data_IF_401049832400
#
_entry.id   IF_401049832400
#
_cell.length_a   1.000
_cell.length_b   1.000
_cell.length_c   1.000
_cell.angle_alpha   90.00
_cell.angle_beta   90.00
_cell.angle_gamma   90.00
#
_symmetry.space_group_name_H-M   'P 1'
#
loop_
_entity.id
_entity.type
_entity.pdbx_description
1 polymer ?
#
# COMPACT_ATOMS: atom_id res chain seq x y z
N UNK A 1 -31.51 11.12 12.21
CA UNK A 1 -31.38 9.73 11.76
C UNK A 1 -29.95 9.61 11.55
N UNK A 2 -29.64 7.74 12.02
CA UNK A 2 -27.96 7.42 11.86
C UNK A 2 -27.71 7.55 10.32
N UNK A 3 -26.67 7.97 9.88
CA UNK A 3 -25.85 8.15 8.86
C UNK A 3 -25.44 6.90 8.60
N UNK A 4 -25.10 6.18 7.50
CA UNK A 4 -24.11 5.38 7.00
C UNK A 4 -23.32 6.18 6.40
N UNK A 5 -21.91 6.01 6.52
CA UNK A 5 -20.48 6.62 6.13
C UNK A 5 -19.39 5.19 5.53
N UNK A 6 -19.55 5.47 4.12
CA UNK A 6 -18.57 4.06 3.71
C UNK A 6 -16.89 4.98 3.64
N UNK A 7 -16.00 4.77 4.16
CA UNK A 7 -14.70 4.58 3.73
C UNK A 7 -13.84 4.08 3.63
N UNK A 8 -12.87 4.01 2.35
CA UNK A 8 -11.99 2.76 2.14
C UNK A 8 -10.73 3.59 2.61
N UNK A 9 -9.43 2.00 3.57
CA UNK A 9 -8.30 2.03 3.16
C UNK A 9 -7.54 1.35 2.41
N UNK A 10 -6.43 2.05 1.93
CA UNK A 10 -5.44 1.51 0.45
C UNK A 10 -4.07 0.88 1.56
N UNK A 11 -3.46 0.19 0.42
CA UNK A 11 -2.64 -0.62 0.86
C UNK A 11 -1.87 -1.15 -0.14
N UNK A 12 -0.72 -1.50 -0.46
CA UNK A 12 -0.02 -2.32 -1.17
C UNK A 12 0.99 -4.01 -0.69
N UNK A 13 0.72 -5.05 -0.77
CA UNK A 13 1.03 -6.11 -0.19
C UNK A 13 2.81 -5.91 -0.43
N UNK A 14 3.07 -6.97 0.07
CA UNK A 14 4.48 -7.51 -0.13
C UNK A 14 4.68 -7.53 -1.89
N UNK A 15 3.62 -8.60 -2.61
CA UNK A 15 3.42 -8.65 -3.72
C UNK A 15 3.10 -7.89 -4.78
N UNK A 16 2.85 -6.67 -4.50
CA UNK A 16 2.57 -5.64 -5.44
C UNK A 16 1.03 -5.90 -5.98
N UNK A 17 0.45 -5.99 -5.06
CA UNK A 17 -1.21 -6.53 -5.45
C UNK A 17 -2.23 -5.05 -4.28
N UNK A 18 -2.77 -4.41 -4.97
CA UNK A 18 -4.26 -3.80 -4.24
C UNK A 18 -4.47 -4.38 -2.67
N UNK A 19 -4.59 -3.86 -1.89
CA UNK A 19 -5.32 -4.24 -0.42
C UNK A 19 -6.27 -3.13 -0.08
N UNK A 20 -7.38 -3.55 -0.02
CA UNK A 20 -8.57 -2.30 0.59
C UNK A 20 -9.04 -2.88 1.72
N UNK A 21 -9.37 -2.16 2.35
CA UNK A 21 -10.06 -2.27 3.82
C UNK A 21 -11.57 -1.52 3.60
N UNK A 22 -12.64 -1.94 3.76
CA UNK A 22 -14.08 -1.32 3.69
C UNK A 22 -14.64 -0.99 5.57
N UNK A 23 -14.44 0.34 5.69
CA UNK A 23 -14.61 0.82 7.06
C UNK A 23 -16.49 1.33 6.51
N UNK A 24 -17.23 0.98 7.51
CA UNK A 24 -18.84 1.10 7.56
C UNK A 24 -19.25 2.21 8.77
N UNK A 25 -18.90 3.69 8.69
CA UNK A 25 -19.26 3.75 9.98
C UNK A 25 -20.59 4.06 10.40
N UNK A 26 -21.17 4.20 10.99
CA UNK A 26 -22.62 4.53 11.56
C UNK A 26 -22.86 5.36 12.31
N UNK A 27 -23.25 7.15 11.98
CA UNK A 27 -23.06 8.46 12.59
C UNK A 27 -24.21 8.91 12.89
N UNK A 28 -24.21 9.10 14.46
CA UNK A 28 -25.70 9.58 14.97
C UNK A 28 -24.90 11.02 15.53
N UNK A 29 -26.11 11.85 15.20
CA UNK A 29 -25.63 13.34 15.98
C UNK A 29 -24.39 13.93 15.91
N UNK A 30 -23.62 13.69 14.97
CA UNK A 30 -21.97 13.89 15.06
C UNK A 30 -21.48 12.87 15.60
N UNK A 31 -21.46 12.02 16.29
CA UNK A 31 -20.64 10.82 16.51
C UNK A 31 -20.59 9.87 16.07
N UNK A 32 -19.71 8.82 15.88
CA UNK A 32 -19.38 7.55 15.08
C UNK A 32 -20.03 6.26 16.66
N UNK A 33 -21.18 6.01 16.36
CA UNK A 33 -21.53 4.91 17.33
C UNK A 33 -21.45 3.49 16.53
N UNK A 34 -21.22 3.47 15.69
CA UNK A 34 -20.76 2.32 15.62
C UNK A 34 -19.12 2.01 13.95
N UNK A 35 -18.33 0.74 14.29
CA UNK A 35 -17.32 1.12 13.29
C UNK A 35 -17.27 -0.50 12.98
N UNK A 36 -17.73 -0.88 11.57
CA UNK A 36 -17.21 -2.30 10.94
C UNK A 36 -16.23 -1.89 10.40
N UNK A 37 -14.81 -3.10 10.56
CA UNK A 37 -14.14 -2.77 9.55
C UNK A 37 -14.06 -4.02 8.30
N UNK A 38 -13.68 -4.45 7.34
CA UNK A 38 -13.92 -5.50 6.78
C UNK A 38 -12.20 -6.41 6.88
N UNK A 39 -12.26 -7.74 6.64
CA UNK A 39 -11.18 -8.71 6.34
C UNK A 39 -10.88 -7.69 4.76
N UNK A 40 -9.85 -7.62 4.62
CA UNK A 40 -8.23 -6.76 3.61
C UNK A 40 -9.41 -7.70 2.28
N UNK A 41 -9.60 -7.42 1.21
CA UNK A 41 -9.62 -7.70 -0.08
C UNK A 41 -8.85 -6.81 -1.58
N UNK A 42 -8.51 -7.76 -2.29
CA UNK A 42 -7.93 -7.69 -3.78
C UNK A 42 -9.25 -7.41 -4.94
N UNK A 43 -8.80 -6.77 -5.91
CA UNK A 43 -9.70 -6.29 -6.94
C UNK A 43 -9.75 -8.48 -7.56
N UNK A 44 -10.37 -9.28 -7.69
CA UNK A 44 -10.07 -10.10 -8.33
C UNK A 44 -9.96 -10.14 -10.33
N UNK A 45 -10.46 -8.99 -10.59
CA UNK A 45 -10.10 -8.49 -11.69
C UNK A 45 -9.48 -7.21 -11.59
N UNK A 46 -8.52 -6.70 -12.05
CA UNK A 46 -7.87 -5.36 -11.96
C UNK A 46 -8.44 -4.52 -12.84
N UNK A 47 -8.69 -4.85 -14.22
CA UNK A 47 -10.03 -4.18 -15.30
C UNK A 47 -11.34 -4.01 -14.74
N UNK A 48 -11.59 -4.73 -13.88
CA UNK A 48 -13.05 -4.65 -13.70
C UNK A 48 -12.75 -4.21 -11.91
N UNK A 49 -12.79 -3.10 -11.75
CA UNK A 49 -13.01 -2.50 -10.38
C UNK A 49 -14.78 -1.80 -9.75
N UNK A 50 -15.37 -3.01 -10.12
CA UNK A 50 -16.42 -2.37 -9.63
C UNK A 50 -16.90 -2.62 -8.07
N UNK A 51 -17.51 -1.55 -7.56
CA UNK A 51 -17.34 -1.81 -6.02
C UNK A 51 -16.29 -1.13 -5.51
N UNK A 52 -15.08 -0.83 -5.85
CA UNK A 52 -13.91 0.22 -5.60
C UNK A 52 -14.49 1.76 -5.78
N UNK A 53 -13.39 2.78 -4.95
CA UNK A 53 -13.67 3.74 -5.11
C UNK A 53 -12.61 4.48 -6.05
N UNK A 54 -12.45 5.69 -6.45
CA UNK A 54 -11.20 6.14 -7.08
C UNK A 54 -10.16 5.75 -6.63
N UNK A 55 -9.45 6.38 -5.36
CA UNK A 55 -8.71 5.97 -4.89
C UNK A 55 -8.06 4.61 -4.86
N UNK A 56 -8.89 3.59 -4.98
CA UNK A 56 -8.32 2.26 -5.38
C UNK A 56 -8.16 1.84 -6.85
N UNK A 57 -8.86 2.51 -7.45
CA UNK A 57 -8.22 2.70 -9.14
C UNK A 57 -6.99 3.38 -9.44
N UNK A 58 -6.60 4.33 -8.79
CA UNK A 58 -5.54 5.02 -8.74
C UNK A 58 -4.42 4.28 -8.41
N UNK A 59 -4.33 3.69 -7.01
CA UNK A 59 -3.75 2.60 -7.07
C UNK A 59 -2.99 2.00 -7.84
N UNK A 60 -4.36 0.89 -8.45
CA UNK A 60 -4.12 0.13 -9.48
C UNK A 60 -3.22 0.59 -10.21
N UNK A 61 -3.39 1.82 -11.20
CA UNK A 61 -3.44 2.19 -11.85
C UNK A 61 -1.38 2.79 -11.67
N UNK A 62 -1.28 2.84 -10.68
CA UNK A 62 0.37 3.08 -10.23
C UNK A 62 1.03 2.21 -10.32
N UNK A 63 0.52 0.84 -9.58
CA UNK A 63 1.50 -0.44 -9.41
C UNK A 63 0.72 -1.35 -10.72
N UNK A 64 0.41 -0.85 -11.89
CA UNK A 64 0.15 -1.63 -12.97
C UNK A 64 1.02 -1.30 -14.21
N UNK A 65 1.56 -0.18 -13.83
CA UNK A 65 2.52 0.68 -14.80
C UNK A 65 3.86 -0.56 -15.37
N UNK A 66 3.87 -0.29 -16.35
CA UNK A 66 4.72 -1.19 -17.09
C UNK A 66 6.61 -1.22 -16.71
N UNK A 67 6.46 0.18 -16.16
CA UNK A 67 8.00 0.64 -15.27
C UNK A 67 7.64 0.48 -13.79
N UNK A 68 6.83 0.20 -13.18
CA UNK A 68 6.47 0.24 -11.95
C UNK A 68 6.72 -1.83 -11.75
N UNK A 69 6.15 -2.58 -12.94
CA UNK A 69 5.85 -4.09 -12.69
C UNK A 69 7.48 -4.26 -13.13
N UNK A 70 8.08 -3.91 -14.15
CA UNK A 70 9.77 -4.06 -14.65
C UNK A 70 10.39 -3.82 -13.22
N UNK A 71 10.80 -2.59 -12.64
CA UNK A 71 11.42 -2.27 -11.62
C UNK A 71 10.98 -3.19 -10.23
N UNK A 72 9.67 -3.52 -9.78
CA UNK A 72 9.66 -4.52 -8.76
C UNK A 72 10.21 -5.65 -8.99
N UNK A 73 10.04 -6.05 -10.66
CA UNK A 73 10.42 -7.28 -10.51
C UNK A 73 12.01 -7.53 -10.61
N UNK A 74 12.47 -6.66 -10.99
CA UNK A 74 14.05 -6.13 -10.97
C UNK A 74 14.32 -5.76 -9.31
N UNK A 75 14.05 -5.36 -8.36
CA UNK A 75 13.97 -5.53 -6.55
C UNK A 75 13.72 -7.45 -6.17
N UNK A 76 12.88 -8.19 -6.88
CA UNK A 76 12.35 -9.65 -6.29
C UNK A 76 13.71 -10.06 -5.81
N UNK A 77 14.17 -10.52 -4.92
CA UNK A 77 15.32 -11.36 -4.66
C UNK A 77 14.85 -12.67 -4.29
N UNK A 78 15.47 -13.81 -5.83
CA UNK A 78 14.69 -14.97 -5.48
C UNK A 78 15.60 -15.91 -4.95
N UNK A 79 14.58 -16.93 -3.71
CA UNK A 79 15.48 -17.23 -2.28
C UNK A 79 16.10 -18.87 -2.99
N UNK A 80 17.43 -19.24 -2.97
CA UNK A 80 17.67 -20.52 -3.89
C UNK A 80 17.58 -21.35 -3.34
N UNK A 81 17.53 -21.24 -2.19
CA UNK A 81 17.39 -22.49 -0.37
C UNK A 81 18.50 -23.29 0.03
N UNK A 82 19.65 -22.69 -0.81
CA UNK A 82 21.32 -23.10 -0.35
C UNK A 82 21.79 -21.39 0.20
N UNK A 83 22.19 -22.46 1.31
CA UNK A 83 23.09 -21.47 2.54
C UNK A 83 22.14 -20.45 3.07
N UNK A 84 23.06 -19.42 3.72
CA UNK A 84 22.80 -17.81 4.34
C UNK A 84 21.81 -17.04 3.20
N UNK A 85 20.54 -16.78 3.11
CA UNK A 85 20.24 -15.60 2.02
C UNK A 85 19.08 -14.94 2.87
N UNK A 86 19.43 -13.22 2.51
CA UNK A 86 18.40 -12.41 2.85
C UNK A 86 17.55 -12.16 1.57
N UNK A 87 16.58 -11.36 2.45
CA UNK A 87 15.05 -11.31 1.56
C UNK A 87 14.25 -10.03 2.09
N UNK A 88 14.25 -9.09 1.20
CA UNK A 88 13.43 -7.67 1.39
C UNK A 88 12.63 -7.85 0.69
N UNK A 89 11.24 -7.38 1.15
CA UNK A 89 9.72 -7.40 0.98
C UNK A 89 9.67 -6.27 1.60
N UNK A 90 8.03 -4.94 1.20
CA UNK A 90 7.68 -4.14 1.52
C UNK A 90 6.14 -3.79 1.64
N UNK A 91 5.64 -3.84 2.46
CA UNK A 91 3.94 -3.37 2.82
C UNK A 91 3.87 -1.73 2.40
N UNK A 92 2.68 -1.46 2.21
CA UNK A 92 2.35 -0.51 2.06
C UNK A 92 0.87 -0.06 2.58
N UNK A 93 0.86 1.07 3.49
CA UNK A 93 -0.80 1.59 3.89
C UNK A 93 -0.52 2.99 3.11
N UNK A 94 -1.36 3.60 2.97
CA UNK A 94 -1.79 5.21 2.33
C UNK A 94 -2.74 5.60 2.84
N UNK A 95 -3.30 6.45 3.22
CA UNK A 95 -3.65 7.37 3.53
C UNK A 95 -4.64 8.25 3.25
N UNK A 96 -5.62 8.62 3.42
CA UNK A 96 -6.33 9.98 2.87
C UNK A 96 -5.35 11.10 2.65
N UNK A 97 -4.70 11.76 3.18
CA UNK A 97 -3.60 12.50 2.53
C UNK A 97 -2.41 12.46 2.12
N UNK A 98 -2.43 10.87 1.57
CA UNK A 98 -1.80 10.78 0.31
C UNK A 98 -0.61 10.35 1.25
N UNK A 99 -0.31 10.41 2.62
CA UNK A 99 0.96 9.73 2.97
C UNK A 99 1.39 8.52 2.60
N UNK A 100 2.34 7.69 2.66
CA UNK A 100 2.55 6.27 2.25
C UNK A 100 3.31 5.81 3.26
N UNK A 101 2.85 4.73 4.20
CA UNK A 101 3.08 4.10 5.39
C UNK A 101 4.22 2.77 4.97
N UNK A 102 5.42 2.80 4.92
CA UNK A 102 5.91 1.66 4.30
C UNK A 102 6.71 0.63 5.33
N UNK A 103 6.76 -0.24 5.55
CA UNK A 103 7.01 -1.27 6.20
C UNK A 103 7.61 -2.18 5.38
N UNK A 104 9.21 -2.20 5.57
CA UNK A 104 9.81 -3.15 4.79
C UNK A 104 10.33 -4.27 6.07
N UNK A 105 10.41 -5.44 4.93
CA UNK A 105 10.12 -6.61 5.82
C UNK A 105 11.73 -7.83 5.33
N UNK A 106 12.28 -7.26 6.02
CA UNK A 106 13.69 -8.23 6.12
C UNK A 106 13.95 -9.54 6.66
N UNK A 107 13.73 -10.59 5.80
CA UNK A 107 14.03 -12.00 6.13
C UNK A 107 15.07 -12.80 5.86
N UNK A 108 15.37 -13.62 7.03
CA UNK A 108 16.86 -14.41 6.91
C UNK A 108 16.32 -15.44 6.37
N UNK A 109 16.69 -16.06 5.48
CA UNK A 109 16.56 -17.59 5.70
C UNK A 109 17.92 -18.68 5.57
N UNK A 110 17.72 -19.65 6.12
CA UNK A 110 19.17 -20.65 6.22
C UNK A 110 18.53 -22.01 5.12
N UNK A 111 19.27 -22.11 4.55
CA UNK A 111 18.89 -23.78 3.33
C UNK A 111 17.61 -23.87 3.21
N UNK A 112 16.85 -22.57 3.05
CA UNK A 112 15.45 -22.60 2.44
C UNK A 112 14.58 -22.54 3.80
N UNK A 113 14.45 -22.19 4.78
CA UNK A 113 13.75 -22.02 5.85
C UNK A 113 14.09 -20.46 6.55
N UNK A 114 12.73 -20.22 6.49
CA UNK A 114 13.24 -18.60 7.03
C UNK A 114 13.31 -19.17 8.72
N UNK A 115 14.60 -18.26 9.62
CA UNK A 115 15.16 -18.06 10.58
C UNK A 115 14.98 -16.98 10.94
N UNK A 116 14.87 -15.61 10.68
CA UNK A 116 14.36 -14.56 11.21
C UNK A 116 13.18 -13.54 10.48
N UNK A 117 12.76 -12.60 10.94
CA UNK A 117 12.38 -11.63 10.70
C UNK A 117 11.80 -10.35 11.10
N UNK A 118 12.44 -9.40 10.13
CA UNK A 118 12.50 -7.75 11.37
C UNK A 118 11.62 -7.31 10.32
N UNK A 119 11.09 -6.00 10.83
CA UNK A 119 10.67 -4.91 10.30
C UNK A 119 10.91 -3.57 10.21
N UNK A 120 11.07 -2.88 9.43
CA UNK A 120 11.01 -1.20 9.50
C UNK A 120 9.78 -0.47 9.26
N UNK A 121 10.03 0.54 9.48
CA UNK A 121 8.91 1.89 9.24
C UNK A 121 9.63 2.59 9.27
N UNK A 122 8.96 3.34 7.73
CA UNK A 122 9.60 4.76 7.14
C UNK A 122 8.32 5.40 6.67
N UNK A 123 8.09 6.84 5.84
CA UNK A 123 7.27 7.46 5.70
C UNK A 123 7.52 7.82 4.14
N UNK A 124 6.58 8.27 3.18
CA UNK A 124 7.38 8.67 1.99
C UNK A 124 5.84 9.94 2.27
N UNK A 125 6.09 10.79 2.75
CA UNK A 125 5.33 12.17 2.88
C UNK A 125 5.17 12.88 0.94
N UNK A 126 3.69 13.62 0.98
CA UNK A 126 3.66 14.72 0.04
C UNK A 126 4.79 15.60 0.30
N UNK A 127 5.38 15.23 -1.35
CA UNK A 127 6.61 16.59 -1.75
C UNK A 127 7.83 15.79 -1.03
N UNK A 128 7.97 14.69 -0.73
CA UNK A 128 8.97 14.37 -0.20
C UNK A 128 10.27 13.62 -1.73
N UNK A 129 11.35 13.46 -1.39
CA UNK A 129 12.40 12.86 -2.27
C UNK A 129 12.24 11.35 -1.95
N UNK A 130 11.52 10.75 -3.25
CA UNK A 130 11.12 9.48 -3.04
C UNK A 130 12.38 8.62 -4.05
N UNK A 131 13.28 9.14 -4.32
CA UNK A 131 14.22 8.74 -5.32
C UNK A 131 15.07 7.27 -4.72
N UNK A 132 15.13 7.30 -3.32
CA UNK A 132 15.94 5.97 -2.30
C UNK A 132 14.46 5.07 -2.58
N UNK A 133 13.42 5.28 -2.80
CA UNK A 133 12.31 4.46 -2.33
C UNK A 133 12.56 3.00 -3.10
N UNK A 134 11.48 2.13 -2.70
CA UNK A 134 11.59 0.89 -3.73
C UNK A 134 10.27 1.03 -4.52
N UNK A 135 10.26 0.24 -5.90
CA UNK A 135 9.64 0.00 -7.14
C UNK A 135 8.01 1.16 -6.85
N UNK A 136 7.68 0.27 -6.13
CA UNK A 136 6.45 0.59 -5.83
C UNK A 136 5.69 1.71 -5.38
N UNK A 137 6.61 1.88 -4.33
CA UNK A 137 6.53 3.35 -3.11
C UNK A 137 7.39 4.41 -4.02
N UNK A 138 7.56 4.30 -5.20
CA UNK A 138 8.20 5.52 -6.48
C UNK A 138 6.95 5.67 -6.93
N UNK A 139 6.51 4.26 -7.54
CA UNK A 139 5.14 4.08 -8.51
C UNK A 139 3.98 4.75 -7.92
N UNK A 140 3.47 4.67 -6.45
CA UNK A 140 2.46 5.17 -5.63
C UNK A 140 2.65 6.84 -5.31
N UNK A 141 4.04 7.31 -5.05
CA UNK A 141 4.42 8.56 -4.80
C UNK A 141 4.35 9.56 -6.02
N UNK A 142 4.71 9.63 -7.27
CA UNK A 142 4.19 9.74 -8.65
C UNK A 142 3.12 9.65 -9.14
N UNK A 143 1.97 9.32 -8.29
CA UNK A 143 0.59 9.14 -9.20
C UNK A 143 -0.34 9.65 -8.08
N UNK A 144 0.43 9.95 -6.65
CA UNK A 144 -0.82 10.40 -5.47
C UNK A 144 -0.42 11.76 -4.86
N UNK A 145 0.85 12.02 -5.39
CA UNK A 145 2.09 13.05 -4.73
C UNK A 145 1.44 14.23 -5.82
N UNK A 146 0.17 14.60 -5.87
CA UNK A 146 -0.35 16.10 -7.09
C UNK A 146 -0.11 17.11 -6.56
N UNK A 147 0.25 18.28 -7.33
CA UNK A 147 0.90 19.36 -6.67
C UNK A 147 -0.81 19.96 -5.75
N UNK A 148 -2.10 19.41 -5.80
CA UNK A 148 -3.27 19.81 -5.49
C UNK A 148 -3.15 18.89 -3.77
N UNK A 149 -2.61 17.61 -3.87
CA UNK A 149 -2.02 16.93 -2.53
C UNK A 149 -1.01 17.62 -1.57
N UNK A 150 -0.44 17.70 -2.06
CA UNK A 150 1.35 18.23 -1.53
C UNK A 150 0.82 19.73 -0.71
N UNK A 151 -0.63 20.60 -1.65
CA UNK A 151 -0.40 21.78 -1.65
C UNK A 151 -1.57 21.48 -0.04
N UNK A 152 -2.40 20.97 -0.32
CA UNK A 152 -3.36 20.71 0.89
C UNK A 152 -2.57 20.07 2.14
N UNK A 153 -1.63 18.95 1.82
CA UNK A 153 -1.02 18.50 2.71
C UNK A 153 0.17 19.14 3.78
N UNK A 154 1.26 20.73 3.33
CA UNK A 154 1.53 21.84 4.08
C UNK A 154 1.08 22.57 4.54
N UNK A 155 -0.41 22.77 4.57
CA UNK A 155 -1.32 24.13 4.74
C UNK A 155 -1.61 23.42 6.40
#
# INVERSE_FOLDING_TARGET
MPKKQIIFEHGVTEWGNLQTYKIVKIIKDGEVISENKSIPYTPKDINNMDGFDERSKEVVAAITTKKAKDEFKAEKKIITGVGLEERYTWDRMIDSMGRIAVRRIHRVFEDGEERSKKYHRSWVMPGDDFSKSDAMSKALAKKLHTPEVIAEYKR
#
